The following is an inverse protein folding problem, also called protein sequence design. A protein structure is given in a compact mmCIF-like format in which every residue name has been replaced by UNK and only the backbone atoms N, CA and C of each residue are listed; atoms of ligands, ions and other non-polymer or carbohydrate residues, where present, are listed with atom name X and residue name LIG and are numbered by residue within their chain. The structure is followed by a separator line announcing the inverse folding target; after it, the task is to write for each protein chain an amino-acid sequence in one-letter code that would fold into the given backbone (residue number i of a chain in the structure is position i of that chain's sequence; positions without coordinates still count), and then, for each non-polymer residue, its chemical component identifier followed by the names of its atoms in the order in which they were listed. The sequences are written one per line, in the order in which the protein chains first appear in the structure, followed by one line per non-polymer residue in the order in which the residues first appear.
data_IF_296593639489
#
_entry.id   IF_296593639489
#
_cell.length_a   1.000
_cell.length_b   1.000
_cell.length_c   1.000
_cell.angle_alpha   90.00
_cell.angle_beta   90.00
_cell.angle_gamma   90.00
#
_symmetry.space_group_name_H-M   'P 1'
#
loop_
_entity.id
_entity.type
_entity.pdbx_description
1 polymer ?
#
# COMPACT_ATOMS: atom_id res chain seq x y z
N UNK A 1 -40.13 19.83 23.98
CA UNK A 1 -38.90 19.82 23.36
C UNK A 1 -38.02 18.71 23.79
N UNK A 2 -38.62 17.71 24.23
CA UNK A 2 -37.68 16.56 24.50
C UNK A 2 -37.25 14.99 23.68
N UNK A 3 -38.07 15.00 23.14
CA UNK A 3 -38.34 14.11 22.07
C UNK A 3 -37.09 14.43 20.44
N UNK A 4 -37.39 15.71 20.48
CA UNK A 4 -36.35 16.30 19.29
C UNK A 4 -34.83 16.57 19.58
N UNK A 5 -34.65 16.76 21.02
CA UNK A 5 -33.16 16.87 21.55
C UNK A 5 -32.24 15.19 21.45
N UNK A 6 -33.45 13.95 21.69
CA UNK A 6 -33.66 13.08 21.72
C UNK A 6 -32.81 12.30 20.39
N UNK A 7 -33.49 12.36 19.41
CA UNK A 7 -33.91 12.43 17.87
C UNK A 7 -32.16 12.70 17.77
N UNK A 8 -31.96 14.13 17.87
CA UNK A 8 -30.66 14.52 17.19
C UNK A 8 -29.22 14.23 17.86
N UNK A 9 -29.47 13.49 19.49
CA UNK A 9 -28.34 12.82 20.11
C UNK A 9 -28.14 11.47 19.29
N UNK A 10 -29.51 10.82 18.92
CA UNK A 10 -29.06 9.71 18.65
C UNK A 10 -28.74 9.68 17.10
N UNK A 11 -28.80 10.55 16.26
CA UNK A 11 -28.79 10.85 15.21
C UNK A 11 -26.92 11.18 14.92
N UNK A 12 -26.57 12.37 16.11
CA UNK A 12 -25.07 12.43 16.31
C UNK A 12 -24.16 10.61 16.84
N UNK A 13 -25.32 10.33 17.37
CA UNK A 13 -24.22 8.91 18.16
C UNK A 13 -24.48 7.83 16.40
N UNK A 14 -25.16 7.43 15.77
CA UNK A 14 -25.10 6.87 14.45
C UNK A 14 -23.78 7.55 13.58
N UNK A 15 -24.02 8.92 13.44
CA UNK A 15 -22.89 9.28 12.41
C UNK A 15 -21.52 9.01 12.97
N UNK A 16 -21.29 8.88 14.68
CA UNK A 16 -19.92 8.77 14.78
C UNK A 16 -19.27 7.27 15.02
N UNK A 17 -20.68 6.39 14.93
CA UNK A 17 -20.14 5.19 14.80
C UNK A 17 -19.98 5.06 13.34
N UNK A 18 -20.79 5.31 12.47
CA UNK A 18 -20.08 5.27 11.07
C UNK A 18 -18.94 5.97 10.38
N UNK A 19 -18.32 6.78 11.22
CA UNK A 19 -17.01 7.09 11.56
C UNK A 19 -15.91 6.30 11.42
N UNK A 20 -16.04 5.64 12.39
CA UNK A 20 -15.81 4.68 13.35
C UNK A 20 -15.29 3.19 12.47
N UNK A 21 -15.83 3.12 11.33
CA UNK A 21 -16.16 1.84 10.23
C UNK A 21 -15.33 2.02 9.09
N UNK A 22 -14.78 3.11 8.81
CA UNK A 22 -13.64 3.70 7.66
C UNK A 22 -12.16 3.40 7.81
N UNK A 23 -12.04 2.87 8.96
CA UNK A 23 -10.78 3.24 9.35
C UNK A 23 -9.68 1.74 8.62
N UNK A 24 -10.08 1.06 7.60
CA UNK A 24 -9.33 -0.04 7.46
C UNK A 24 -9.23 -0.16 6.20
N UNK A 25 -8.87 1.01 4.88
CA UNK A 25 -8.57 0.76 4.23
C UNK A 25 -7.35 -0.16 4.17
N UNK A 26 -6.49 -0.98 3.66
CA UNK A 26 -5.53 -1.81 3.68
C UNK A 26 -5.03 -1.46 3.01
N UNK A 27 -3.52 -0.73 2.75
CA UNK A 27 -3.17 -0.41 1.54
C UNK A 27 -2.06 -1.86 0.75
N UNK A 28 -3.41 -2.39 -0.16
CA UNK A 28 -2.99 -3.49 -0.50
C UNK A 28 -1.82 -3.38 -1.65
N UNK A 29 -0.98 -2.49 -1.95
CA UNK A 29 0.02 -2.64 -2.76
C UNK A 29 1.33 -2.58 -2.20
N UNK A 30 2.28 -3.12 -2.94
CA UNK A 30 3.48 -3.38 -2.54
C UNK A 30 4.52 -2.79 -3.42
N UNK A 31 5.37 -2.20 -3.48
CA UNK A 31 6.26 -2.00 -4.39
C UNK A 31 7.60 -2.39 -5.05
N UNK A 32 7.84 -3.11 -5.64
CA UNK A 32 8.72 -3.33 -5.97
C UNK A 32 9.92 -2.99 -6.96
N UNK A 33 10.88 -2.34 -6.64
CA UNK A 33 12.59 -2.23 -7.53
C UNK A 33 13.13 -3.05 -8.22
N UNK A 34 13.92 -2.62 -8.96
CA UNK A 34 15.43 -3.14 -9.29
C UNK A 34 16.34 -2.41 -9.92
N UNK A 35 18.05 -3.00 -9.64
CA UNK A 35 18.63 -2.20 -10.12
C UNK A 35 18.40 -2.39 -11.74
N UNK A 36 19.09 -1.54 -12.71
CA UNK A 36 19.35 -1.43 -13.95
C UNK A 36 20.19 -2.54 -14.69
N UNK A 37 20.21 -3.68 -14.47
CA UNK A 37 20.99 -4.91 -14.94
C UNK A 37 20.12 -6.25 -15.02
N UNK A 38 20.26 -6.81 -16.53
CA UNK A 38 19.40 -7.86 -17.22
C UNK A 38 19.30 -8.52 -15.77
N UNK A 39 19.54 -9.33 -14.84
CA UNK A 39 19.66 -10.13 -14.07
C UNK A 39 18.58 -9.96 -12.75
N UNK A 40 18.71 -8.01 -12.33
CA UNK A 40 18.30 -7.58 -11.24
C UNK A 40 16.50 -7.53 -11.74
N UNK A 41 16.43 -6.95 -12.61
CA UNK A 41 15.26 -7.09 -13.55
C UNK A 41 14.30 -8.23 -14.03
N UNK A 42 14.69 -9.24 -14.30
CA UNK A 42 14.02 -10.83 -14.51
C UNK A 42 13.92 -10.87 -12.85
N UNK A 43 14.54 -10.84 -11.99
CA UNK A 43 14.08 -11.41 -10.58
C UNK A 43 13.47 -10.55 -10.06
N UNK A 44 13.70 -9.18 -10.34
CA UNK A 44 12.25 -8.04 -9.58
C UNK A 44 10.82 -8.65 -10.41
N UNK A 45 10.89 -8.88 -11.48
CA UNK A 45 9.39 -9.36 -12.45
C UNK A 45 9.25 -10.60 -11.80
N UNK A 46 10.02 -11.35 -11.24
CA UNK A 46 9.85 -13.05 -10.72
C UNK A 46 9.30 -13.18 -9.43
N UNK A 47 10.05 -12.18 -8.75
CA UNK A 47 8.99 -11.46 -7.64
C UNK A 47 7.88 -10.95 -7.19
N UNK A 48 7.58 -10.12 -8.43
CA UNK A 48 6.20 -9.31 -8.70
C UNK A 48 5.32 -10.44 -8.87
N UNK A 49 5.38 -11.39 -9.77
CA UNK A 49 4.94 -12.55 -10.26
C UNK A 49 4.14 -13.59 -9.14
N UNK A 50 5.60 -13.70 -8.22
CA UNK A 50 5.14 -14.59 -7.17
C UNK A 50 4.23 -13.97 -6.41
N UNK A 51 4.43 -12.54 -5.86
CA UNK A 51 3.76 -12.20 -4.50
C UNK A 51 1.96 -11.75 -5.15
N UNK A 52 1.93 -11.45 -6.45
CA UNK A 52 1.01 -11.56 -6.77
C UNK A 52 -0.04 -12.78 -7.18
N UNK A 53 0.67 -14.39 -7.14
CA UNK A 53 0.54 -15.34 -6.87
C UNK A 53 0.08 -15.91 -5.34
N UNK A 54 0.63 -15.38 -4.66
CA UNK A 54 0.68 -16.25 -3.32
C UNK A 54 -0.05 -15.41 -2.79
N UNK A 55 -0.88 -14.05 -2.91
CA UNK A 55 -1.46 -12.97 -1.99
C UNK A 55 -1.99 -12.15 -2.34
N UNK A 56 -2.91 -11.88 -1.83
CA UNK A 56 -4.22 -10.53 -2.10
C UNK A 56 -3.39 -9.28 -2.66
N UNK A 57 -2.01 -8.84 -2.14
CA UNK A 57 -1.70 -7.70 -2.97
C UNK A 57 -1.51 -7.42 -3.97
N UNK A 58 -1.43 -5.80 -4.62
CA UNK A 58 -1.32 -5.20 -5.28
C UNK A 58 0.67 -5.52 -5.76
N UNK A 59 0.97 -5.35 -6.82
CA UNK A 59 2.24 -4.76 -7.27
C UNK A 59 2.60 -4.10 -7.94
N UNK A 60 3.07 -2.30 -7.52
CA UNK A 60 3.57 -1.83 -8.39
C UNK A 60 5.21 -1.91 -8.77
N UNK A 61 5.12 -1.86 -10.45
CA UNK A 61 6.72 -2.65 -10.61
C UNK A 61 7.64 -1.51 -10.82
N UNK A 62 8.73 -0.98 -10.06
CA UNK A 62 9.54 0.39 -10.13
C UNK A 62 11.12 -0.48 -10.81
N UNK A 63 10.87 -1.47 -11.86
CA UNK A 63 12.07 -1.96 -12.60
C UNK A 63 13.22 -1.28 -12.96
N UNK A 64 14.36 -1.43 -13.01
CA UNK A 64 15.40 -0.40 -13.82
C UNK A 64 15.30 1.02 -13.23
N UNK A 65 15.67 0.99 -11.54
CA UNK A 65 16.15 2.46 -10.94
C UNK A 65 17.35 2.77 -11.50
N UNK A 66 18.09 2.39 -12.11
CA UNK A 66 19.79 2.38 -12.13
C UNK A 66 20.83 1.84 -10.88
N UNK A 67 21.59 2.27 -10.78
CA UNK A 67 22.48 1.63 -9.57
C UNK A 67 22.50 1.46 -8.19
N UNK A 68 23.00 1.00 -7.77
CA UNK A 68 22.62 0.32 -5.62
C UNK A 68 22.61 1.43 -5.79
N UNK A 69 23.10 3.11 -4.86
CA UNK A 69 23.03 4.14 -4.47
C UNK A 69 21.10 4.51 -5.15
N UNK A 70 20.99 4.44 -6.00
CA UNK A 70 19.56 5.25 -6.44
C UNK A 70 18.80 3.83 -5.46
N UNK A 71 18.90 2.15 -5.37
CA UNK A 71 17.56 1.78 -5.21
C UNK A 71 17.98 1.49 -3.46
N UNK A 72 18.85 1.93 -3.27
CA UNK A 72 19.40 1.74 -1.53
C UNK A 72 18.87 3.09 -1.13
N UNK A 73 18.79 4.24 -1.74
CA UNK A 73 18.10 5.62 -1.52
C UNK A 73 15.93 5.12 -1.40
N UNK A 74 16.18 4.80 -2.52
CA UNK A 74 14.75 4.55 -2.86
C UNK A 74 14.38 3.34 -1.76
N UNK A 75 14.48 2.53 -1.22
CA UNK A 75 14.01 1.81 -0.29
C UNK A 75 14.20 2.74 1.08
N UNK A 76 15.34 3.36 0.96
CA UNK A 76 15.23 4.15 2.54
C UNK A 76 14.50 5.34 2.89
N UNK A 77 13.62 5.87 1.79
CA UNK A 77 12.96 7.07 1.30
C UNK A 77 11.19 6.57 1.22
N UNK A 78 11.17 4.91 1.08
CA UNK A 78 10.02 4.52 1.13
C UNK A 78 9.17 4.20 -0.09
N UNK A 79 10.02 4.67 -1.25
CA UNK A 79 9.57 4.68 -3.07
C UNK A 79 9.42 2.94 -2.99
N UNK A 80 10.58 2.46 -3.05
CA UNK A 80 10.24 0.99 -3.00
C UNK A 80 10.08 0.17 -1.80
N UNK A 81 9.53 -1.09 -1.89
CA UNK A 81 9.74 -1.73 -0.29
C UNK A 81 10.75 -2.85 -0.39
N UNK A 82 10.94 -3.42 -1.69
CA UNK A 82 12.00 -4.46 -1.81
C UNK A 82 12.47 -4.42 -3.00
N UNK A 83 14.06 -4.67 -3.03
CA UNK A 83 14.62 -4.69 -4.81
C UNK A 83 15.56 -6.23 -4.86
N UNK A 84 16.08 -6.53 -5.51
CA UNK A 84 17.15 -7.54 -6.04
C UNK A 84 18.39 -6.24 -6.29
#
# INVERSE_FOLDING_TARGET
MHKKKLTTIAALLLATLALAFTGCAKNDTITIGSKDFGENIVIGEMLAQLVEAHTDLKVNRKLNLGGTFVNFNAIKNDQIDVYP
#
